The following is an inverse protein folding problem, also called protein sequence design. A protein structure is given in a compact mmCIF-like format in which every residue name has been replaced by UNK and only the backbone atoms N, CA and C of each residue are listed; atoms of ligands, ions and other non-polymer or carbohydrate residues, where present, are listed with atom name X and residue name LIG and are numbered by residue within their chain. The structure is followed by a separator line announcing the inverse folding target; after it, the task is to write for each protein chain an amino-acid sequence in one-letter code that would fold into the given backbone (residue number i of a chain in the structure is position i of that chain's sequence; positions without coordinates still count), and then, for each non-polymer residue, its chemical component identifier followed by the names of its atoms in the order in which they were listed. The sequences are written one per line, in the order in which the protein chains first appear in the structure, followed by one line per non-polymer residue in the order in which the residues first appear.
data_IF_295368183508
#
_entry.id   IF_295368183508
#
_cell.length_a   1.000
_cell.length_b   1.000
_cell.length_c   1.000
_cell.angle_alpha   90.00
_cell.angle_beta   90.00
_cell.angle_gamma   90.00
#
_symmetry.space_group_name_H-M   'P 1'
#
loop_
_entity.id
_entity.type
_entity.pdbx_description
1 polymer ?
#
# COMPACT_ATOMS: atom_id res chain seq x y z
N UNK A 1 -10.54 -20.69 -11.82
CA UNK A 1 -9.50 -19.80 -11.12
C UNK A 1 -8.15 -20.40 -10.60
N UNK A 2 -7.16 -20.50 -10.69
CA UNK A 2 -5.86 -21.29 -10.46
C UNK A 2 -5.08 -20.62 -9.58
N UNK A 3 -4.86 -21.52 -8.58
CA UNK A 3 -3.81 -21.11 -7.26
C UNK A 3 -2.40 -21.76 -7.15
N UNK A 4 -1.23 -20.89 -7.42
CA UNK A 4 0.12 -21.41 -7.53
C UNK A 4 0.44 -21.76 -6.32
N UNK A 5 1.50 -22.40 -5.89
CA UNK A 5 2.43 -22.70 -4.63
C UNK A 5 3.13 -20.97 -4.41
N UNK A 6 3.13 -20.51 -5.40
CA UNK A 6 4.01 -19.05 -5.27
C UNK A 6 2.74 -18.04 -4.48
N UNK A 7 1.75 -18.54 -4.92
CA UNK A 7 0.29 -17.65 -4.39
C UNK A 7 0.35 -17.61 -2.82
N UNK A 8 0.97 -18.82 -1.92
CA UNK A 8 0.70 -19.10 -0.96
C UNK A 8 1.94 -18.74 0.32
N UNK A 9 3.28 -19.24 -0.30
CA UNK A 9 4.24 -18.65 -0.05
C UNK A 9 5.12 -17.52 -0.86
N UNK A 10 4.73 -16.37 -0.27
CA UNK A 10 5.05 -15.14 -0.86
C UNK A 10 6.71 -14.75 0.76
N UNK A 11 7.39 -14.17 -0.31
CA UNK A 11 8.52 -13.67 0.16
C UNK A 11 7.90 -12.36 0.56
N UNK A 12 8.03 -11.39 2.26
CA UNK A 12 7.51 -10.35 2.56
C UNK A 12 8.26 -9.64 3.59
N UNK A 13 7.54 -8.87 4.50
CA UNK A 13 8.00 -8.08 5.42
C UNK A 13 7.15 -8.54 6.34
N UNK A 14 7.67 -8.79 8.00
CA UNK A 14 6.39 -8.86 9.36
C UNK A 14 5.75 -7.85 9.46
N UNK A 15 4.97 -7.51 10.45
CA UNK A 15 4.45 -8.92 11.33
C UNK A 15 3.44 -9.16 10.54
N UNK A 16 2.71 -8.49 9.42
CA UNK A 16 1.10 -9.16 9.21
C UNK A 16 1.18 -8.94 7.68
N UNK A 17 0.73 -10.19 7.11
CA UNK A 17 0.24 -10.07 5.76
C UNK A 17 -1.07 -9.30 5.17
N UNK A 18 -1.54 -9.56 6.41
CA UNK A 18 -3.09 -8.44 5.98
C UNK A 18 -2.58 -7.15 6.36
N UNK A 19 -1.88 -6.61 7.52
CA UNK A 19 -1.85 -4.98 7.57
C UNK A 19 -0.14 -4.35 7.97
N UNK A 20 0.38 -5.14 7.24
CA UNK A 20 1.75 -4.90 6.84
C UNK A 20 1.88 -4.88 5.13
N UNK A 21 2.13 -6.32 4.42
CA UNK A 21 2.47 -6.48 3.15
C UNK A 21 1.41 -5.96 2.03
N UNK A 22 -0.14 -6.21 2.40
CA UNK A 22 -1.33 -5.94 1.24
C UNK A 22 -1.09 -4.18 1.65
N UNK A 23 -1.14 -3.49 2.57
CA UNK A 23 -1.14 -1.81 2.76
C UNK A 23 -0.11 -1.08 1.67
N UNK A 24 1.08 -1.74 2.04
CA UNK A 24 2.20 -1.47 1.00
C UNK A 24 2.07 -2.07 -0.41
N UNK A 25 1.58 -3.07 -0.97
CA UNK A 25 1.34 -3.28 -2.34
C UNK A 25 0.40 -2.55 -2.38
N UNK A 26 -0.77 -2.07 -2.00
CA UNK A 26 -1.55 -0.99 -2.41
C UNK A 26 -1.13 0.43 -2.21
N UNK A 27 -0.33 0.65 -1.62
CA UNK A 27 0.53 2.09 -1.70
C UNK A 27 1.41 2.52 -2.66
N UNK A 28 2.41 1.50 -3.00
CA UNK A 28 3.19 1.07 -4.71
C UNK A 28 2.22 1.61 -5.51
N UNK A 29 1.03 0.71 -5.50
CA UNK A 29 0.01 0.49 -7.21
C UNK A 29 -0.63 2.30 -6.75
N UNK A 30 -1.28 2.66 -5.65
CA UNK A 30 -1.40 3.64 -5.73
C UNK A 30 -0.49 4.72 -6.29
N UNK A 31 0.99 4.48 -5.98
CA UNK A 31 1.52 5.42 -6.54
C UNK A 31 2.25 5.52 -7.63
N UNK A 32 1.97 4.06 -8.40
CA UNK A 32 1.96 3.96 -10.00
C UNK A 32 1.14 4.74 -10.99
N UNK A 33 -0.30 5.30 -10.29
CA UNK A 33 -1.13 5.68 -11.02
C UNK A 33 -1.37 7.23 -10.30
N UNK A 34 -0.78 7.94 -8.96
CA UNK A 34 -0.19 9.26 -8.84
C UNK A 34 0.99 9.25 -10.11
N UNK A 35 1.91 8.88 -10.52
CA UNK A 35 3.19 8.86 -11.00
C UNK A 35 2.27 9.08 -12.54
N UNK A 36 1.73 8.08 -13.17
CA UNK A 36 0.83 8.21 -14.59
C UNK A 36 -0.24 9.90 -14.66
N UNK A 37 -0.68 9.62 -13.46
CA UNK A 37 -1.50 10.86 -13.42
C UNK A 37 -0.47 12.62 -13.31
N UNK A 38 0.62 12.58 -12.84
CA UNK A 38 1.32 13.60 -13.11
C UNK A 38 2.40 14.13 -14.03
N UNK A 39 2.38 12.78 -14.98
CA UNK A 39 2.95 12.91 -16.30
C UNK A 39 2.06 13.35 -16.88
N UNK A 40 0.90 13.37 -17.15
CA UNK A 40 -0.19 13.65 -17.89
C UNK A 40 -0.99 14.80 -17.74
N UNK A 41 -0.53 15.60 -16.58
CA UNK A 41 -0.83 17.00 -16.24
C UNK A 41 0.34 17.65 -15.39
N UNK A 42 1.32 17.98 -16.31
CA UNK A 42 2.68 18.56 -16.13
C UNK A 42 2.26 20.18 -15.45
N UNK A 43 1.51 21.19 -16.20
CA UNK A 43 0.71 22.19 -15.23
C UNK A 43 0.82 22.40 -13.95
N UNK A 44 0.49 20.76 -13.39
CA UNK A 44 -0.24 20.83 -11.47
C UNK A 44 1.46 20.56 -10.94
N UNK A 45 1.75 21.61 -10.00
CA UNK A 45 2.98 21.90 -9.31
C UNK A 45 2.77 21.18 -7.77
N UNK A 46 1.81 21.29 -7.56
CA UNK A 46 1.98 21.00 -6.26
C UNK A 46 0.81 19.40 -5.94
N UNK A 47 1.30 18.63 -5.32
CA UNK A 47 0.46 17.14 -4.84
C UNK A 47 0.54 17.01 -3.18
N UNK A 48 -1.29 16.45 -2.98
CA UNK A 48 -1.28 16.12 -1.75
C UNK A 48 -1.64 14.49 -1.61
N UNK A 49 -0.83 13.36 -1.18
CA UNK A 49 -1.38 11.84 -0.78
C UNK A 49 -1.99 12.43 0.55
N UNK A 50 -3.11 11.38 0.42
CA UNK A 50 -3.74 11.24 1.77
C UNK A 50 -4.21 9.42 1.51
N UNK A 51 -3.51 9.01 3.17
CA UNK A 51 -4.20 7.64 3.70
C UNK A 51 -5.40 7.94 4.69
N UNK A 52 -6.27 7.28 4.67
CA UNK A 52 -7.04 6.83 5.78
C UNK A 52 -7.05 5.38 6.09
N UNK A 53 -6.64 5.27 6.82
CA UNK A 53 -6.89 3.36 7.43
C UNK A 53 -8.97 3.57 7.91
N UNK A 54 -9.10 2.38 7.67
CA UNK A 54 -10.43 2.58 8.04
C UNK A 54 -10.98 0.90 8.77
N UNK A 55 -11.60 1.05 9.64
CA UNK A 55 -12.35 -0.34 10.44
C UNK A 55 -11.17 -0.95 11.54
N UNK A 56 -10.96 -2.33 10.62
CA UNK A 56 -9.88 -3.27 11.84
C UNK A 56 -8.57 -2.80 11.32
N UNK A 57 -8.06 -2.62 9.71
CA UNK A 57 -7.12 -1.41 9.53
C UNK A 57 -6.55 -0.46 10.40
N UNK A 58 -7.36 0.37 10.68
CA UNK A 58 -7.35 1.98 11.25
C UNK A 58 -6.85 1.06 12.88
N UNK A 59 -8.04 -0.02 13.58
CA UNK A 59 -7.78 -0.51 14.52
C UNK A 59 -6.81 -1.44 15.39
N UNK A 60 -5.93 -1.93 14.11
CA UNK A 60 -4.93 -2.34 14.83
C UNK A 60 -3.40 -2.03 13.96
N UNK A 61 -3.77 -1.00 12.96
CA UNK A 61 -2.28 -0.81 12.07
C UNK A 61 -1.03 -0.53 12.97
N UNK A 62 -1.73 0.20 13.85
CA UNK A 62 0.13 0.90 14.56
C UNK A 62 0.52 -0.55 15.18
N UNK A 63 -0.01 -1.31 15.71
CA UNK A 63 0.54 -3.04 16.52
C UNK A 63 1.66 -3.50 15.07
N UNK A 64 0.75 -3.20 14.03
CA UNK A 64 1.15 -4.27 12.54
C UNK A 64 1.84 -3.33 12.06
N UNK A 65 2.49 -1.96 11.88
CA UNK A 65 3.21 -1.11 11.40
C UNK A 65 2.67 -0.50 9.84
N UNK A 66 1.32 -0.60 9.73
CA UNK A 66 0.35 -0.07 8.94
C UNK A 66 1.13 1.20 8.32
N UNK A 67 1.02 2.17 9.24
CA UNK A 67 1.67 3.20 8.79
C UNK A 67 2.73 3.60 8.51
N UNK A 68 3.58 2.86 8.68
CA UNK A 68 5.16 2.32 7.93
C UNK A 68 5.05 2.25 6.91
N UNK A 69 4.20 0.67 6.74
CA UNK A 69 4.05 0.06 5.57
C UNK A 69 3.58 0.52 4.41
N UNK A 70 2.40 1.98 4.91
CA UNK A 70 1.91 2.68 3.69
C UNK A 70 2.88 3.89 3.19
N UNK A 71 3.63 3.99 3.93
CA UNK A 71 4.41 5.10 3.99
C UNK A 71 5.65 4.68 3.14
N UNK A 72 6.03 3.62 3.64
CA UNK A 72 7.05 2.89 2.38
C UNK A 72 6.88 2.44 0.93
N UNK A 73 5.85 1.59 0.97
CA UNK A 73 5.24 1.29 -0.18
C UNK A 73 5.09 1.93 -1.53
#
# INVERSE_FOLDING_TARGET
MFISVLDLFKVGIGPSSSHTMGPMVAANDFMQHVREFANTNPEINNYQIRCTLKDSLAYTGVGHGTDRAVTLG
#
